data_IF_028330680003
#
_entry.id   IF_028330680003
#
_cell.length_a   1.000
_cell.length_b   1.000
_cell.length_c   1.000
_cell.angle_alpha   90.00
_cell.angle_beta   90.00
_cell.angle_gamma   90.00
#
_symmetry.space_group_name_H-M   'P 1'
#
loop_
_entity.id
_entity.type
_entity.pdbx_description
1 polymer ?
#
# COMPACT_ATOMS: atom_id res chain seq x y z
N UNK A 1 -56.34 -5.44 -2.44
CA UNK A 1 -55.79 -4.34 -1.24
C UNK A 1 -54.72 -5.20 -0.94
N UNK A 2 -53.17 -4.68 -1.83
CA UNK A 2 -51.79 -5.42 -1.51
C UNK A 2 -51.28 -5.13 -0.81
N UNK A 3 -51.22 -4.95 0.31
CA UNK A 3 -50.39 -4.77 1.65
C UNK A 3 -48.80 -4.49 1.16
N UNK A 4 -48.35 -3.24 1.14
CA UNK A 4 -46.73 -3.50 0.97
C UNK A 4 -45.70 -3.16 2.40
N UNK A 5 -45.00 -4.23 2.73
CA UNK A 5 -44.38 -4.62 3.79
C UNK A 5 -43.14 -3.68 3.03
N UNK A 6 -43.01 -2.60 3.70
CA UNK A 6 -41.63 -1.87 4.26
C UNK A 6 -40.90 -2.41 5.10
N UNK A 7 -39.52 -3.11 4.34
CA UNK A 7 -38.26 -3.49 5.33
C UNK A 7 -37.68 -2.59 6.00
N UNK A 8 -37.58 -2.10 7.01
CA UNK A 8 -36.85 -1.22 7.37
C UNK A 8 -35.40 -1.68 7.71
N UNK A 9 -34.55 -1.57 6.92
CA UNK A 9 -32.99 -1.58 7.30
C UNK A 9 -32.31 -0.32 7.44
N UNK A 10 -32.60 0.50 8.68
CA UNK A 10 -32.23 1.63 8.94
C UNK A 10 -31.20 1.59 10.02
N UNK A 11 -30.72 0.59 10.24
CA UNK A 11 -30.43 0.80 12.34
C UNK A 11 -29.09 -0.28 11.81
N UNK A 12 -28.51 -1.29 11.59
CA UNK A 12 -27.57 -1.83 11.43
C UNK A 12 -26.98 -1.10 9.74
N UNK A 13 -27.11 -1.02 9.12
CA UNK A 13 -26.61 -0.73 8.03
C UNK A 13 -25.85 1.14 8.49
N UNK A 14 -26.13 1.51 9.23
CA UNK A 14 -25.74 3.20 9.48
C UNK A 14 -24.75 2.65 10.30
N UNK A 15 -24.60 1.83 10.89
CA UNK A 15 -23.46 1.83 12.11
C UNK A 15 -22.50 0.88 11.64
N UNK A 16 -22.30 0.29 10.52
CA UNK A 16 -21.57 -0.77 9.90
C UNK A 16 -20.59 0.46 8.95
N UNK A 17 -21.46 1.58 8.52
CA UNK A 17 -21.44 2.74 7.19
C UNK A 17 -20.67 3.66 8.43
N UNK A 18 -20.87 3.95 9.36
CA UNK A 18 -20.17 5.10 10.36
C UNK A 18 -18.47 4.92 10.77
N UNK A 19 -17.94 3.30 10.63
CA UNK A 19 -17.10 2.61 10.71
C UNK A 19 -16.42 2.34 9.94
N UNK A 20 -16.74 1.89 8.72
CA UNK A 20 -16.32 2.08 7.41
C UNK A 20 -15.65 3.65 6.92
N UNK A 21 -16.46 4.45 7.12
CA UNK A 21 -16.06 6.01 6.81
C UNK A 21 -15.13 5.93 7.60
N UNK A 22 -15.11 5.72 9.08
CA UNK A 22 -13.64 6.70 9.66
C UNK A 22 -12.32 5.16 9.35
N UNK A 23 -12.50 3.88 8.78
CA UNK A 23 -11.52 3.49 8.28
C UNK A 23 -10.59 4.23 6.71
N UNK A 24 -12.01 4.51 6.17
CA UNK A 24 -11.49 4.78 4.69
C UNK A 24 -10.76 6.35 5.35
N UNK A 25 -11.33 7.13 5.64
CA UNK A 25 -10.29 8.04 6.48
C UNK A 25 -9.61 8.12 7.08
N UNK A 26 -8.82 6.97 7.59
CA UNK A 26 -7.66 6.16 8.36
C UNK A 26 -6.69 6.31 7.19
N UNK A 27 -7.18 5.43 6.58
CA UNK A 27 -6.26 4.99 4.82
C UNK A 27 -5.97 6.28 4.45
N UNK A 28 -6.68 7.13 3.99
CA UNK A 28 -6.96 8.11 3.52
C UNK A 28 -5.72 8.83 4.21
N UNK A 29 -5.30 9.33 5.73
CA UNK A 29 -5.09 10.12 6.47
C UNK A 29 -3.43 9.84 6.13
N UNK A 30 -3.36 8.40 6.54
CA UNK A 30 -2.14 7.35 6.32
C UNK A 30 -1.33 7.37 4.90
N UNK A 31 -2.37 7.25 3.87
CA UNK A 31 -1.57 7.39 2.48
C UNK A 31 -0.70 9.47 2.26
N UNK A 32 -1.93 10.00 3.12
CA UNK A 32 -1.28 11.46 2.46
C UNK A 32 0.17 11.91 3.71
N UNK A 33 0.14 10.69 4.92
CA UNK A 33 1.37 11.32 5.66
C UNK A 33 2.73 10.81 5.37
N UNK A 34 2.73 9.65 3.90
CA UNK A 34 3.26 8.99 3.95
C UNK A 34 3.93 9.83 2.60
N UNK A 35 5.45 10.39 2.64
CA UNK A 35 6.32 10.82 1.40
C UNK A 35 6.73 10.01 0.47
N UNK A 36 5.78 9.38 -0.40
CA UNK A 36 6.08 8.36 -1.80
C UNK A 36 7.61 8.75 -2.58
N UNK A 37 7.86 9.90 -2.39
CA UNK A 37 9.32 10.43 -3.50
C UNK A 37 10.13 9.52 -2.75
N UNK A 38 9.68 9.78 -1.04
CA UNK A 38 10.98 8.96 -0.46
C UNK A 38 10.80 7.57 -0.17
N UNK A 39 9.63 7.05 -0.41
CA UNK A 39 9.34 5.05 -0.61
C UNK A 39 10.24 5.44 -1.64
N UNK A 40 10.11 5.61 -2.56
CA UNK A 40 10.95 5.12 -3.83
C UNK A 40 12.25 5.58 -4.06
N UNK A 41 12.80 6.01 -3.23
CA UNK A 41 14.22 6.25 -2.82
C UNK A 41 14.83 5.40 -1.95
N UNK A 42 14.07 4.99 -1.14
CA UNK A 42 14.17 4.01 0.02
C UNK A 42 14.31 2.40 -0.41
N UNK A 43 12.91 2.24 -1.09
CA UNK A 43 12.68 0.81 -1.72
C UNK A 43 14.12 0.75 -2.98
N UNK A 44 14.79 1.94 -3.41
CA UNK A 44 15.74 1.61 -4.24
C UNK A 44 16.93 1.14 -3.81
N UNK A 45 16.79 1.83 -2.89
CA UNK A 45 18.70 1.69 -1.65
C UNK A 45 18.22 0.41 -0.95
N UNK A 46 17.17 0.18 -0.76
CA UNK A 46 17.18 -1.56 -0.15
C UNK A 46 17.21 -2.30 -0.86
N UNK A 47 16.42 -2.48 -2.36
CA UNK A 47 16.93 -3.37 -3.83
C UNK A 47 18.30 -3.54 -3.89
N UNK A 48 18.87 -2.36 -3.87
CA UNK A 48 20.52 -2.27 -4.45
C UNK A 48 21.14 -3.10 -2.81
N UNK A 49 21.40 -2.71 -1.48
CA UNK A 49 21.85 -3.72 -0.58
C UNK A 49 21.17 -5.01 -0.43
N UNK A 50 19.98 -5.22 -0.63
CA UNK A 50 20.06 -6.67 -0.45
C UNK A 50 20.46 -7.18 -2.02
N UNK A 51 21.13 -7.12 -3.01
CA UNK A 51 21.17 -7.63 -3.80
C UNK A 51 22.47 -7.91 -3.53
N UNK A 52 23.34 -7.01 -2.79
CA UNK A 52 24.76 -7.30 -2.11
C UNK A 52 24.80 -8.28 -1.01
N UNK A 53 23.80 -7.85 -0.36
CA UNK A 53 23.42 -9.00 0.94
C UNK A 53 23.31 -10.99 0.18
N UNK A 54 22.16 -11.05 -1.02
CA UNK A 54 22.13 -12.03 -1.71
C UNK A 54 22.68 -12.81 -2.45
N UNK A 55 24.06 -11.59 -2.64
CA UNK A 55 24.90 -12.18 -3.44
C UNK A 55 25.76 -13.93 -3.65
N UNK A 56 26.05 -14.02 -2.47
CA UNK A 56 26.54 -15.65 -2.23
C UNK A 56 25.57 -16.30 -0.88
N UNK A 57 24.40 -16.17 -0.78
CA UNK A 57 23.37 -16.95 0.03
C UNK A 57 21.88 -16.72 -0.67
N UNK A 58 21.62 -18.10 -1.05
CA UNK A 58 20.38 -18.34 -1.02
C UNK A 58 19.53 -17.60 0.53
N UNK A 59 18.36 -17.18 0.76
CA UNK A 59 17.31 -16.52 1.61
C UNK A 59 16.14 -17.67 1.33
N UNK A 60 15.91 -18.55 2.32
CA UNK A 60 14.30 -18.80 2.65
C UNK A 60 13.81 -17.80 2.41
N UNK A 61 11.84 -17.22 2.25
CA UNK A 61 11.34 -16.46 2.29
C UNK A 61 11.46 -15.58 3.47
N UNK A 62 11.12 -16.46 4.54
CA UNK A 62 11.24 -15.82 6.06
C UNK A 62 12.41 -15.17 6.70
N UNK A 63 13.96 -15.28 5.76
CA UNK A 63 14.93 -15.06 5.73
C UNK A 63 15.05 -13.96 4.86
N UNK A 64 14.76 -13.72 3.70
CA UNK A 64 14.56 -12.76 2.70
C UNK A 64 13.76 -11.35 3.22
N UNK A 65 12.38 -11.69 3.85
CA UNK A 65 11.75 -10.81 4.87
C UNK A 65 12.20 -10.02 5.54
N UNK A 66 12.76 -11.24 6.81
CA UNK A 66 13.94 -10.60 7.96
C UNK A 66 14.84 -9.70 7.34
N UNK A 67 15.63 -9.94 6.34
CA UNK A 67 16.80 -9.12 5.34
C UNK A 67 16.42 -7.72 5.36
N UNK A 68 15.08 -7.78 4.20
CA UNK A 68 14.46 -6.33 3.89
C UNK A 68 13.79 -5.56 4.89
N UNK A 69 13.51 -6.34 6.20
CA UNK A 69 12.86 -5.31 7.09
C UNK A 69 13.85 -4.57 7.73
N UNK A 70 14.96 -5.26 8.16
CA UNK A 70 16.20 -4.94 8.47
C UNK A 70 16.99 -3.89 7.77
N UNK A 71 17.35 -4.33 6.56
CA UNK A 71 17.96 -3.39 5.52
C UNK A 71 16.76 -1.61 5.37
N UNK A 72 15.50 -2.20 5.47
CA UNK A 72 14.68 -0.61 5.44
C UNK A 72 14.87 0.13 6.52
N UNK A 73 14.79 -0.51 8.16
CA UNK A 73 14.79 0.09 9.15
C UNK A 73 16.51 0.98 9.07
N UNK A 74 17.35 0.29 8.57
CA UNK A 74 18.87 0.89 8.33
C UNK A 74 18.91 2.20 7.18
N UNK A 75 18.09 2.10 6.86
CA UNK A 75 18.34 3.23 5.06
C UNK A 75 17.07 4.14 5.26
N UNK A 76 15.92 3.82 6.30
CA UNK A 76 15.05 5.20 7.32
C UNK A 76 15.84 5.33 8.21
N UNK A 77 17.16 5.27 9.15
CA UNK A 77 17.79 5.11 9.91
C UNK A 77 18.76 6.53 9.18
N UNK A 78 19.29 6.18 8.24
CA UNK A 78 20.38 6.56 7.42
C UNK A 78 19.99 8.10 6.91
N UNK A 79 18.68 7.72 5.94
CA UNK A 79 17.73 8.95 5.58
C UNK A 79 17.53 9.84 6.62
N UNK A 80 16.84 9.76 7.69
CA UNK A 80 16.72 10.81 8.74
C UNK A 80 18.06 11.55 9.41
N UNK A 81 18.77 10.84 9.67
CA UNK A 81 20.43 11.39 10.21
C UNK A 81 20.79 12.67 8.76
N UNK A 82 20.60 11.98 7.56
CA UNK A 82 20.46 13.04 5.88
C UNK A 82 19.98 14.10 6.10
N UNK A 83 18.95 14.13 6.45
CA UNK A 83 17.69 15.23 7.13
C UNK A 83 18.46 15.97 7.80
N UNK A 84 18.48 15.79 9.05
CA UNK A 84 19.54 16.54 10.30
C UNK A 84 20.30 17.13 9.99
N UNK A 85 21.32 16.14 8.88
CA UNK A 85 22.78 16.96 8.57
C UNK A 85 22.23 18.22 7.64
N UNK A 86 21.40 18.17 6.61
CA UNK A 86 21.01 19.31 5.61
C UNK A 86 19.75 20.33 6.59
N UNK A 87 19.76 20.27 7.34
CA UNK A 87 18.78 21.55 8.50
C UNK A 87 17.57 21.26 8.60
N UNK A 88 17.01 20.26 7.72
CA UNK A 88 15.60 19.61 7.41
C UNK A 88 14.80 19.02 8.79
N UNK A 89 15.68 19.04 9.98
CA UNK A 89 15.26 18.67 11.27
C UNK A 89 14.93 17.20 11.26
N UNK A 90 14.69 16.53 12.39
CA UNK A 90 14.80 15.05 12.79
C UNK A 90 13.19 14.80 12.18
N UNK A 91 12.88 13.36 11.80
CA UNK A 91 11.26 13.25 11.43
C UNK A 91 10.54 12.77 12.49
N UNK A 92 9.67 12.75 12.63
CA UNK A 92 8.38 12.23 13.90
C UNK A 92 8.72 10.41 13.76
N UNK A 93 8.37 9.74 15.23
CA UNK A 93 8.78 8.40 14.96
C UNK A 93 7.61 7.86 14.13
N UNK A 94 6.33 8.54 14.18
CA UNK A 94 5.04 7.90 13.76
C UNK A 94 5.35 7.97 12.36
N UNK A 95 5.98 9.15 11.90
CA UNK A 95 6.44 9.02 10.26
C UNK A 95 7.46 8.08 10.02
N UNK A 96 8.50 8.05 10.53
CA UNK A 96 8.96 7.14 10.46
C UNK A 96 8.24 5.74 10.43
N UNK A 97 7.62 5.48 10.75
CA UNK A 97 6.91 3.96 11.53
C UNK A 97 6.07 3.83 9.96
N UNK A 98 5.61 5.09 9.80
CA UNK A 98 3.94 4.88 8.34
C UNK A 98 5.01 4.86 7.29
N UNK A 99 6.58 5.23 7.10
CA UNK A 99 7.49 5.50 5.79
C UNK A 99 7.95 4.05 6.01
N UNK A 100 8.34 3.38 7.03
CA UNK A 100 8.83 2.10 6.93
C UNK A 100 7.49 0.83 6.57
N UNK A 101 6.73 1.08 6.94
CA UNK A 101 5.38 0.36 6.79
C UNK A 101 5.11 0.69 4.82
N UNK A 102 4.97 1.58 4.42
CA UNK A 102 4.63 2.19 2.52
C UNK A 102 5.96 1.35 1.96
N UNK A 103 7.63 1.20 2.56
CA UNK A 103 8.38 1.03 1.79
C UNK A 103 8.71 -0.40 1.73
N UNK A 104 7.63 -1.48 3.15
CA UNK A 104 7.45 -2.97 2.69
C UNK A 104 6.28 -3.37 2.38
N UNK A 105 5.17 -2.91 1.79
CA UNK A 105 4.42 -2.72 1.23
C UNK A 105 4.80 -2.51 -0.18
N UNK A 106 5.44 -1.73 -0.59
CA UNK A 106 6.10 -1.40 -1.99
C UNK A 106 6.93 -2.85 -2.41
N UNK A 107 7.70 -3.51 -1.45
CA UNK A 107 8.74 -4.46 -1.69
C UNK A 107 8.18 -5.61 -1.42
N UNK A 108 6.57 -6.17 -1.13
CA UNK A 108 6.11 -7.26 -0.34
C UNK A 108 4.61 -7.51 -0.65
N UNK A 109 3.85 -6.21 -1.18
CA UNK A 109 2.68 -5.78 -1.23
C UNK A 109 1.99 -4.99 -2.74
N UNK A 110 0.77 -4.58 -2.25
CA UNK A 110 0.90 -3.11 -3.09
C UNK A 110 1.08 -2.09 -3.07
N UNK A 111 2.08 -1.65 -2.64
CA UNK A 111 2.22 -0.30 -2.29
C UNK A 111 1.38 0.12 -1.97
N UNK A 112 1.46 1.41 -2.70
CA UNK A 112 0.27 2.65 -2.37
C UNK A 112 -0.98 2.08 -2.32
N UNK A 113 -1.43 0.87 -3.14
CA UNK A 113 -2.82 0.58 -2.95
C UNK A 113 -3.05 -0.69 -1.77
N UNK A 114 -1.94 -0.76 -0.99
CA UNK A 114 -2.29 -2.03 0.03
C UNK A 114 -2.97 -1.03 1.24
N UNK A 115 -2.82 0.22 1.49
CA UNK A 115 -3.88 0.47 2.65
C UNK A 115 -5.58 0.62 2.18
N UNK A 116 -5.59 0.23 1.03
CA UNK A 116 -7.25 0.50 0.52
C UNK A 116 -7.47 -1.19 0.01
N UNK A 117 -6.30 -2.22 -0.16
CA UNK A 117 -6.75 -3.31 -0.14
C UNK A 117 -6.92 -3.96 0.64
N UNK A 118 -6.61 -3.40 2.28
CA UNK A 118 -6.83 -3.86 3.51
C UNK A 118 -8.01 -3.33 4.00
N UNK A 119 -8.96 -2.60 2.95
CA UNK A 119 -10.06 -2.33 3.74
C UNK A 119 -11.08 -3.42 3.89
N UNK A 120 -12.01 -3.17 4.94
CA UNK A 120 -12.57 -4.46 5.23
C UNK A 120 -14.10 -4.40 4.00
N UNK A 121 -14.31 -5.54 3.60
CA UNK A 121 -15.29 -5.33 2.73
C UNK A 121 -14.92 -4.52 1.33
N UNK A 122 -13.76 -4.42 1.13
CA UNK A 122 -13.21 -3.82 -0.22
C UNK A 122 -13.20 -4.57 -1.41
N UNK A 123 -13.87 -4.94 -2.53
CA UNK A 123 -14.06 -5.97 -3.32
C UNK A 123 -13.44 -5.37 -5.24
N UNK A 124 -13.27 -4.18 -5.30
CA UNK A 124 -12.83 -3.72 -6.53
C UNK A 124 -12.58 -2.36 -6.42
N UNK A 125 -10.91 -2.22 -7.15
CA UNK A 125 -10.42 -0.44 -6.58
C UNK A 125 -10.34 -0.10 -8.51
N UNK A 126 -11.23 0.52 -8.94
CA UNK A 126 -10.53 0.97 -10.23
C UNK A 126 -10.52 2.04 -10.48
N UNK A 127 -9.55 2.48 -11.45
CA UNK A 127 -8.19 3.79 -11.48
C UNK A 127 -8.33 4.19 -12.53
N UNK A 128 -9.11 5.63 -13.39
CA UNK A 128 -8.86 5.96 -14.00
C UNK A 128 -8.02 7.08 -13.94
N UNK A 129 -6.90 7.13 -14.42
CA UNK A 129 -5.38 8.13 -14.32
C UNK A 129 -5.48 8.14 -12.58
N UNK A 130 -4.08 8.51 -12.45
CA UNK A 130 -3.70 8.70 -10.76
C UNK A 130 -4.66 8.97 -9.50
N UNK A 131 -5.25 10.14 -10.51
CA UNK A 131 -6.63 10.87 -9.27
C UNK A 131 -7.80 10.41 -8.99
N UNK A 132 -8.06 9.45 -10.21
CA UNK A 132 -9.62 9.22 -10.57
C UNK A 132 -9.93 7.60 -9.70
N UNK A 133 -10.21 7.41 -8.46
CA UNK A 133 -10.29 6.07 -7.76
C UNK A 133 -11.31 5.76 -7.45
N UNK A 134 -12.16 5.13 -7.54
CA UNK A 134 -13.11 4.37 -7.15
C UNK A 134 -13.11 3.00 -6.31
N UNK A 135 -13.74 3.15 -5.40
CA UNK A 135 -13.90 1.64 -4.25
C UNK A 135 -15.00 1.20 -4.34
N UNK A 136 -15.36 0.28 -4.71
CA UNK A 136 -16.20 -0.68 -4.93
C UNK A 136 -16.09 -1.43 -3.74
N UNK A 137 -17.24 -1.86 -2.60
CA UNK A 137 -17.41 -2.66 -1.62
C UNK A 137 -18.06 -3.86 -1.50
N UNK A 138 -18.10 -4.93 -1.09
CA UNK A 138 -18.62 -6.11 -1.37
C UNK A 138 -20.80 -6.05 -0.35
N UNK A 139 -21.09 -4.93 -0.38
CA UNK A 139 -22.57 -4.18 0.18
C UNK A 139 -22.95 -3.49 -1.74
N UNK A 140 -21.97 -3.52 -2.44
CA UNK A 140 -22.32 -2.44 -3.43
C UNK A 140 -22.06 -0.99 -3.18
N UNK A 141 -21.56 -0.68 -2.87
CA UNK A 141 -21.33 0.90 -2.37
C UNK A 141 -20.13 1.01 -3.02
N UNK A 142 -20.15 2.24 -3.87
CA UNK A 142 -19.05 3.02 -4.43
C UNK A 142 -18.97 4.61 -3.30
N UNK A 143 -17.33 4.49 -3.23
CA UNK A 143 -16.73 5.54 -2.57
C UNK A 143 -15.51 5.80 -3.38
N UNK A 144 -15.19 7.46 -3.52
CA UNK A 144 -14.17 8.32 -4.08
C UNK A 144 -12.76 7.95 -3.02
N UNK A 145 -11.78 7.14 -3.79
CA UNK A 145 -10.56 6.91 -3.06
C UNK A 145 -9.42 7.73 -3.43
N UNK A 146 -8.10 7.91 -2.64
CA UNK A 146 -7.20 8.91 -2.77
C UNK A 146 -6.86 9.02 -4.07
N UNK A 147 -5.76 9.75 -4.95
CA UNK A 147 -4.75 9.32 -5.66
C UNK A 147 -3.53 8.55 -5.73
N UNK A 148 -3.96 7.60 -6.35
CA UNK A 148 -2.53 6.03 -6.33
C UNK A 148 -1.58 6.75 -6.96
N UNK A 149 -0.99 7.74 -7.23
CA UNK A 149 0.02 8.04 -7.37
C UNK A 149 0.30 9.66 -7.30
N UNK A 150 1.64 10.28 -7.62
CA UNK A 150 1.47 11.62 -7.49
C UNK A 150 1.74 12.26 -9.21
N UNK A 151 1.72 11.24 -9.99
CA UNK A 151 1.47 11.57 -11.52
C UNK A 151 0.90 10.05 -12.55
N UNK A 152 0.58 10.58 -13.27
CA UNK A 152 0.08 9.43 -14.19
C UNK A 152 1.42 8.38 -14.70
N UNK A 153 2.71 9.07 -14.72
CA UNK A 153 4.04 8.83 -15.30
C UNK A 153 4.75 7.56 -13.71
N UNK A 154 3.71 8.18 -12.80
CA UNK A 154 4.71 7.45 -11.87
C UNK A 154 3.78 6.43 -11.31
N UNK A 155 2.41 6.13 -11.72
CA UNK A 155 1.09 5.16 -11.47
C UNK A 155 1.65 4.07 -12.76
N UNK A 156 1.95 4.48 -14.18
CA UNK A 156 2.86 3.56 -14.74
C UNK A 156 4.01 2.87 -14.14
N UNK A 157 4.96 3.54 -13.42
CA UNK A 157 6.25 2.60 -13.05
C UNK A 157 5.35 1.44 -11.49
N UNK A 158 4.19 1.86 -10.78
CA UNK A 158 3.80 0.79 -9.54
C UNK A 158 2.98 0.07 -10.05
N UNK A 159 2.15 -0.02 -11.13
CA UNK A 159 1.78 -1.16 -11.65
C UNK A 159 2.34 -1.71 -12.68
N UNK A 160 3.86 -1.34 -13.53
CA UNK A 160 4.84 -2.25 -13.70
C UNK A 160 5.31 -3.17 -12.82
N UNK A 161 5.63 -2.65 -11.75
CA UNK A 161 6.69 -3.04 -10.38
C UNK A 161 5.37 -4.29 -9.88
N UNK A 162 4.00 -4.23 -10.17
CA UNK A 162 2.75 -5.13 -8.94
C UNK A 162 2.94 -6.13 -10.38
N UNK A 163 3.61 -6.03 -11.65
CA UNK A 163 2.59 -6.91 -12.94
C UNK A 163 3.91 -7.63 -12.80
N UNK A 164 5.04 -7.07 -12.37
CA UNK A 164 6.50 -8.26 -11.81
C UNK A 164 6.67 -9.40 -11.04
N UNK A 165 5.57 -8.50 -9.86
CA UNK A 165 5.89 -9.34 -8.65
C UNK A 165 4.33 -10.39 -8.74
N UNK A 166 3.44 -10.08 -9.09
CA UNK A 166 2.33 -10.89 -10.18
C UNK A 166 2.88 -12.47 -11.09
N UNK A 167 4.51 -12.17 -11.42
CA UNK A 167 4.46 -13.32 -12.75
C UNK A 167 5.04 -14.60 -12.08
N UNK A 168 5.25 -14.59 -10.55
CA UNK A 168 5.49 -16.09 -10.04
C UNK A 168 4.17 -16.88 -9.92
N UNK A 169 3.31 -16.43 -10.14
CA UNK A 169 1.98 -17.93 -9.92
C UNK A 169 1.35 -17.67 -11.06
N UNK A 170 2.41 -18.60 -12.74
CA UNK A 170 2.21 -18.24 -13.99
C UNK A 170 2.30 -20.23 -14.47
N UNK A 171 3.19 -20.43 -14.12
CA UNK A 171 4.01 -22.02 -14.76
C UNK A 171 3.17 -23.26 -14.06
N UNK A 172 1.71 -23.66 -13.93
CA UNK A 172 1.62 -25.06 -14.09
C UNK A 172 1.85 -25.27 -15.70
N UNK A 173 3.08 -25.97 -15.59
CA UNK A 173 3.09 -26.92 -17.43
C UNK A 173 1.91 -27.67 -17.24
N UNK A 174 0.88 -27.44 -18.33
CA UNK A 174 -0.40 -28.19 -18.32
C UNK A 174 0.82 -29.64 -19.54
N UNK A 175 0.37 -31.03 -18.40
CA UNK A 175 1.08 -32.20 -19.36
C UNK A 175 0.44 -32.31 -19.91
N UNK A 176 0.26 -32.81 -20.86
CA UNK A 176 -0.20 -33.57 -22.60
C UNK A 176 -0.21 -35.29 -21.94
#
# INVERSE_FOLDING_TARGET
MVAASRLEVGRAAKVLSGDRQGQIRQALERLERVDWEAVQHLRSQVSAALTLVSADTVLDESRHRATVSRLTMQAIEDWVQDRIARGEGPLALDAQNALRGAVLDSMFGAGRLQPLLDLPGIENIEIEGHDGVTLEFSDGSLETGPPVADSDADQISEIQHLAVLSQEVGDTPCRG
#
